data_IF_934925124026
#
_entry.id   IF_934925124026
#
_cell.length_a   1.000
_cell.length_b   1.000
_cell.length_c   1.000
_cell.angle_alpha   90.00
_cell.angle_beta   90.00
_cell.angle_gamma   90.00
#
_symmetry.space_group_name_H-M   'P 1'
#
loop_
_entity.id
_entity.type
_entity.pdbx_description
1 polymer ?
#
# COMPACT_ATOMS: atom_id res chain seq x y z
N UNK A 1 12.67 82.22 1.05
CA UNK A 1 12.46 81.63 -0.12
C UNK A 1 12.62 80.04 -0.35
N UNK A 2 11.12 80.31 -0.01
CA UNK A 2 10.16 78.71 0.15
C UNK A 2 10.32 78.11 -0.88
N UNK A 3 10.81 76.70 -0.84
CA UNK A 3 10.44 75.44 -1.83
C UNK A 3 10.10 74.35 -0.98
N UNK A 4 8.50 74.51 -0.67
CA UNK A 4 7.61 72.79 -0.45
C UNK A 4 8.05 72.15 -1.55
N UNK A 5 8.41 71.17 -1.14
CA UNK A 5 8.27 69.79 -2.00
C UNK A 5 7.05 69.04 -1.74
N UNK A 6 6.61 68.90 -2.20
CA UNK A 6 5.35 68.40 -1.99
C UNK A 6 5.59 66.57 -2.25
N UNK A 7 5.52 65.76 -1.57
CA UNK A 7 6.05 64.35 -1.49
C UNK A 7 4.69 63.68 -1.68
N UNK A 8 4.49 63.26 -2.95
CA UNK A 8 3.25 62.78 -3.07
C UNK A 8 4.12 60.73 -2.93
N UNK A 9 2.85 60.58 -1.84
CA UNK A 9 2.89 59.39 -0.84
C UNK A 9 2.10 58.22 -1.93
N UNK A 10 2.37 58.02 -2.89
CA UNK A 10 1.75 56.80 -3.87
C UNK A 10 1.66 55.43 -2.95
N UNK A 11 0.44 55.40 -1.95
CA UNK A 11 0.24 54.46 -1.14
C UNK A 11 -0.19 53.26 -2.12
N UNK A 12 0.77 52.71 -2.62
CA UNK A 12 0.55 51.03 -3.41
C UNK A 12 -0.50 50.07 -2.46
N UNK A 13 -1.59 49.89 -2.75
CA UNK A 13 -2.12 48.84 -1.86
C UNK A 13 -1.78 47.74 -2.74
N UNK A 14 -1.28 46.82 -1.69
CA UNK A 14 -0.91 45.37 -2.59
C UNK A 14 -1.92 44.86 -2.21
N UNK A 15 -3.12 44.49 -2.46
CA UNK A 15 -3.93 43.71 -2.26
C UNK A 15 -3.44 42.13 -2.45
N UNK A 16 -3.51 41.81 -1.01
CA UNK A 16 -2.89 40.37 -0.95
C UNK A 16 -4.27 39.68 -1.73
N UNK A 17 -4.40 38.82 -2.60
CA UNK A 17 -5.40 37.86 -2.43
C UNK A 17 -4.62 36.65 -1.82
N UNK A 18 -4.75 36.52 -0.90
CA UNK A 18 -4.57 35.30 -0.12
C UNK A 18 -5.61 34.31 -0.46
N UNK A 19 -5.48 33.48 -1.96
CA UNK A 19 -5.56 32.33 -1.93
C UNK A 19 -5.43 31.17 -1.61
N UNK A 20 -6.05 30.94 -0.18
CA UNK A 20 -5.90 29.97 0.66
C UNK A 20 -6.63 28.90 -0.22
N UNK A 21 -6.01 28.39 -1.48
CA UNK A 21 -6.76 26.92 -1.61
C UNK A 21 -6.12 25.71 -0.20
N UNK A 22 -6.70 25.94 0.68
CA UNK A 22 -6.38 24.68 1.31
C UNK A 22 -7.35 23.25 0.64
N UNK A 23 -6.11 23.19 -0.25
CA UNK A 23 -5.83 21.80 -0.21
C UNK A 23 -5.42 20.67 1.01
N UNK A 24 -6.60 20.09 1.44
CA UNK A 24 -6.21 19.79 2.28
C UNK A 24 -5.31 18.24 1.52
N UNK A 25 -4.29 18.30 1.39
CA UNK A 25 -3.35 17.25 0.75
C UNK A 25 -2.83 16.66 2.11
N UNK A 26 -3.50 15.35 2.49
CA UNK A 26 -3.71 14.58 2.84
C UNK A 26 -2.68 14.20 2.83
N UNK A 27 -1.33 14.29 2.33
CA UNK A 27 0.08 13.56 2.24
C UNK A 27 0.10 12.35 3.81
N UNK A 28 -0.51 10.84 2.82
CA UNK A 28 -0.01 10.15 3.91
C UNK A 28 1.29 9.97 3.16
N UNK A 29 2.16 10.96 4.35
CA UNK A 29 3.66 10.35 4.16
C UNK A 29 3.70 8.66 5.12
N UNK A 30 4.40 7.94 4.19
CA UNK A 30 4.54 6.99 4.62
C UNK A 30 4.32 5.95 3.96
N UNK A 31 3.96 5.56 2.76
CA UNK A 31 3.70 5.04 1.78
C UNK A 31 5.22 4.76 1.06
N UNK A 32 5.91 3.57 1.69
CA UNK A 32 7.06 3.52 1.10
C UNK A 32 7.30 2.63 0.03
N UNK A 33 5.79 1.78 0.04
CA UNK A 33 5.30 0.69 -1.32
C UNK A 33 5.60 1.73 -2.53
N UNK A 34 5.11 2.83 -2.72
CA UNK A 34 4.69 3.87 -3.96
C UNK A 34 6.27 4.04 -4.76
N UNK A 35 7.26 4.10 -3.76
CA UNK A 35 8.42 4.27 -4.31
C UNK A 35 8.98 2.83 -5.04
N UNK A 36 8.86 1.10 -4.17
CA UNK A 36 9.29 0.20 -4.87
C UNK A 36 8.36 -0.36 -5.30
N UNK A 37 7.37 0.26 -6.03
CA UNK A 37 6.08 -0.79 -6.70
C UNK A 37 5.85 -0.04 -7.67
N UNK A 38 5.61 -1.31 -9.04
CA UNK A 38 5.05 -0.60 -10.34
C UNK A 38 4.01 -1.01 -9.96
N UNK A 39 2.76 0.08 -9.65
CA UNK A 39 1.56 0.12 -9.68
C UNK A 39 0.81 -0.44 -10.60
N UNK A 40 1.11 -0.40 -11.93
CA UNK A 40 0.97 -1.42 -12.64
C UNK A 40 0.63 -3.03 -12.17
N UNK A 41 1.08 -3.95 -12.01
CA UNK A 41 1.21 -5.11 -11.17
C UNK A 41 0.62 -5.72 -9.88
N UNK A 42 0.43 -4.14 -9.18
CA UNK A 42 -0.23 -4.74 -7.77
C UNK A 42 -1.30 -4.46 -7.71
N UNK A 43 -2.45 -4.29 -8.57
CA UNK A 43 -4.05 -4.43 -8.42
C UNK A 43 -4.22 -4.81 -6.98
N UNK A 44 -3.75 -4.38 -5.85
CA UNK A 44 -4.61 -4.23 -4.79
C UNK A 44 -5.09 -3.63 -4.23
N UNK A 45 -6.17 -3.40 -3.19
CA UNK A 45 -7.27 -2.33 -2.66
C UNK A 45 -5.91 -1.41 -1.91
N UNK A 46 -6.29 -0.47 -1.98
CA UNK A 46 -4.80 0.32 -1.39
C UNK A 46 -4.99 0.65 0.23
N UNK A 47 -7.00 0.77 0.66
CA UNK A 47 -7.18 1.13 1.84
C UNK A 47 -7.07 -0.39 2.28
N UNK A 48 -7.64 -1.62 1.96
CA UNK A 48 -7.02 -2.89 2.71
C UNK A 48 -5.13 -3.02 2.71
N UNK A 49 -4.50 -2.80 1.82
CA UNK A 49 -2.96 -3.03 1.61
C UNK A 49 -2.61 -2.00 2.65
N UNK A 50 -3.07 -0.94 3.29
CA UNK A 50 -2.71 -0.01 4.04
C UNK A 50 -2.73 -0.83 5.66
N UNK A 51 -4.09 -1.10 5.82
CA UNK A 51 -4.72 -1.84 6.78
C UNK A 51 -3.78 -3.13 7.32
N UNK A 52 -3.32 -4.12 6.41
CA UNK A 52 -2.79 -5.28 6.47
C UNK A 52 -1.02 -4.68 6.96
N UNK A 53 -0.72 -3.46 6.34
CA UNK A 53 0.75 -2.59 6.69
C UNK A 53 0.94 -2.58 8.48
N UNK A 54 -0.17 -2.31 8.68
CA UNK A 54 -0.64 -2.19 9.81
C UNK A 54 0.09 -3.03 11.36
N UNK A 55 1.01 -2.51 12.35
CA UNK A 55 1.64 -3.40 13.15
C UNK A 55 2.81 -4.68 12.58
N UNK A 56 3.29 -3.94 11.05
CA UNK A 56 4.41 -4.96 10.43
C UNK A 56 5.55 -3.68 10.47
N UNK A 57 6.38 -4.48 11.19
CA UNK A 57 7.91 -3.57 11.04
C UNK A 57 9.26 -4.63 10.76
N UNK A 58 9.88 -4.60 9.88
CA UNK A 58 11.43 -5.19 9.49
C UNK A 58 10.45 -6.85 8.81
N UNK A 59 9.55 -6.32 7.97
CA UNK A 59 8.83 -7.29 7.52
C UNK A 59 8.94 -6.96 5.72
N UNK A 60 8.46 -7.87 5.05
CA UNK A 60 8.42 -8.14 3.70
C UNK A 60 6.98 -8.94 3.38
N UNK A 61 6.29 -8.45 2.39
CA UNK A 61 4.94 -8.67 2.23
C UNK A 61 5.07 -9.62 0.51
N UNK A 62 4.90 -10.54 0.53
CA UNK A 62 4.31 -11.21 -0.66
C UNK A 62 2.94 -11.00 -0.89
N UNK A 63 2.91 -10.25 -2.15
CA UNK A 63 1.24 -10.58 -2.88
C UNK A 63 1.25 -10.91 -4.12
N UNK A 64 0.44 -12.05 -3.92
CA UNK A 64 -0.21 -13.41 -4.84
C UNK A 64 -1.01 -13.17 -5.60
N UNK A 65 -1.14 -13.37 -6.58
CA UNK A 65 -1.88 -13.16 -7.61
C UNK A 65 -2.59 -14.70 -7.59
N UNK A 66 -4.11 -15.04 -7.77
CA UNK A 66 -4.55 -16.46 -7.20
C UNK A 66 -6.09 -15.99 -8.19
N UNK A 67 -5.85 -17.09 -8.81
CA UNK A 67 -6.96 -17.73 -9.72
C UNK A 67 -7.95 -19.07 -9.38
N UNK A 68 -8.84 -18.81 -8.73
CA UNK A 68 -9.91 -19.72 -8.78
C UNK A 68 -10.54 -19.51 -7.42
N UNK A 69 -10.21 -18.28 -7.01
CA UNK A 69 -11.01 -18.17 -5.51
C UNK A 69 -12.32 -17.29 -5.90
N UNK A 70 -13.64 -18.16 -6.14
CA UNK A 70 -14.87 -17.55 -6.29
C UNK A 70 -15.67 -17.71 -4.94
N UNK A 71 -15.11 -18.20 -3.67
CA UNK A 71 -16.08 -18.32 -2.46
C UNK A 71 -15.23 -18.00 -1.48
N UNK A 72 -15.71 -17.62 0.03
CA UNK A 72 -15.27 -17.18 1.28
C UNK A 72 -14.91 -18.82 1.69
N UNK A 73 -15.11 -19.71 1.49
CA UNK A 73 -14.93 -20.94 1.85
C UNK A 73 -13.26 -21.07 1.64
N UNK A 74 -13.62 -20.76 0.03
CA UNK A 74 -11.92 -21.16 -0.53
C UNK A 74 -10.86 -20.19 0.09
N UNK A 75 -11.12 -18.99 0.19
CA UNK A 75 -10.24 -17.52 1.27
C UNK A 75 -9.97 -18.32 2.30
N UNK A 76 -10.94 -18.96 3.14
CA UNK A 76 -10.85 -19.40 4.54
C UNK A 76 -9.71 -20.49 4.95
N UNK A 77 -9.75 -20.63 3.69
CA UNK A 77 -8.88 -22.20 3.74
C UNK A 77 -7.23 -21.92 3.36
N UNK A 78 -7.40 -20.89 2.53
CA UNK A 78 -6.23 -20.50 2.20
C UNK A 78 -5.29 -19.84 3.19
N UNK A 79 -6.45 -18.86 4.34
CA UNK A 79 -5.83 -18.31 5.58
C UNK A 79 -5.47 -19.00 6.62
N UNK A 80 -6.39 -20.48 6.82
CA UNK A 80 -5.93 -21.27 7.93
C UNK A 80 -4.83 -22.11 7.15
N UNK A 81 -4.01 -22.44 5.87
CA UNK A 81 -3.26 -22.96 5.31
C UNK A 81 -1.90 -22.52 5.89
N UNK A 82 -2.10 -20.77 5.46
CA UNK A 82 -0.94 -20.10 6.25
C UNK A 82 -0.27 -19.88 7.42
N UNK A 83 -1.87 -19.60 8.29
CA UNK A 83 -1.96 -19.62 9.89
C UNK A 83 -1.15 -20.17 10.70
N UNK A 84 -0.95 -21.73 9.51
CA UNK A 84 0.19 -22.56 10.51
C UNK A 84 1.52 -22.38 10.14
N UNK A 85 1.97 -21.64 8.77
CA UNK A 85 2.99 -21.83 9.19
C UNK A 85 4.19 -20.61 10.26
N UNK A 86 4.95 -20.80 10.95
CA UNK A 86 5.34 -20.25 11.65
C UNK A 86 6.37 -19.03 11.13
N UNK A 87 7.19 -19.04 10.06
CA UNK A 87 7.56 -18.02 9.16
C UNK A 87 6.55 -16.94 8.72
N UNK A 88 5.22 -17.32 8.31
CA UNK A 88 4.33 -16.01 8.17
C UNK A 88 4.00 -15.26 9.43
N UNK A 89 3.92 -14.40 9.57
CA UNK A 89 3.70 -13.18 10.47
C UNK A 89 2.04 -12.48 10.16
N UNK A 90 1.80 -12.41 9.32
CA UNK A 90 0.33 -11.89 9.08
C UNK A 90 -0.37 -12.56 7.45
N UNK A 91 -1.25 -12.62 7.59
CA UNK A 91 -2.16 -12.93 5.99
C UNK A 91 -3.31 -12.69 5.89
N UNK A 92 -3.80 -12.11 4.76
CA UNK A 92 -5.02 -11.52 3.87
C UNK A 92 -5.34 -12.17 2.95
N UNK A 93 -6.59 -12.79 2.36
CA UNK A 93 -6.99 -12.51 1.22
C UNK A 93 -8.06 -11.96 1.21
N UNK A 94 -8.02 -11.60 -0.38
CA UNK A 94 -8.77 -10.32 -1.02
C UNK A 94 -9.64 -11.06 -2.35
N UNK A 95 -10.77 -11.48 -1.90
CA UNK A 95 -11.50 -12.48 -3.08
C UNK A 95 -12.11 -11.65 -4.04
N UNK A 96 -12.18 -10.43 -3.66
CA UNK A 96 -12.54 -9.16 -5.00
C UNK A 96 -11.33 -9.06 -6.29
N UNK A 97 -10.13 -9.20 -5.55
CA UNK A 97 -8.99 -9.13 -6.58
C UNK A 97 -8.36 -10.50 -6.93
N UNK A 98 -9.09 -11.22 -6.06
CA UNK A 98 -8.00 -12.43 -6.11
C UNK A 98 -6.77 -12.60 -5.87
N UNK A 99 -5.99 -11.35 -4.77
CA UNK A 99 -4.86 -11.48 -4.08
C UNK A 99 -5.04 -12.24 -2.99
N UNK A 100 -3.62 -12.45 -2.14
CA UNK A 100 -3.35 -12.89 -1.26
C UNK A 100 -1.95 -12.20 -1.13
N UNK A 101 -2.12 -11.27 0.39
CA UNK A 101 -1.19 -10.71 0.79
C UNK A 101 -0.53 -11.62 1.95
N UNK A 102 0.64 -11.78 2.10
CA UNK A 102 1.34 -12.44 3.39
C UNK A 102 2.58 -11.80 3.53
N UNK A 103 2.76 -11.55 4.77
CA UNK A 103 3.74 -11.03 5.74
C UNK A 103 4.53 -11.96 6.57
N UNK A 104 6.04 -12.04 5.93
CA UNK A 104 7.02 -12.58 6.61
C UNK A 104 8.15 -11.69 7.07
N UNK A 105 9.12 -12.22 8.24
CA UNK A 105 10.30 -11.38 8.69
C UNK A 105 11.39 -11.36 7.09
N UNK A 106 11.87 -9.76 7.00
CA UNK A 106 12.87 -9.49 6.13
C UNK A 106 13.78 -10.53 6.36
N UNK A 107 14.65 -11.56 7.02
CA UNK A 107 14.90 -12.78 7.52
C UNK A 107 15.21 -13.96 6.79
N UNK A 108 13.53 -13.87 6.53
CA UNK A 108 13.01 -15.19 5.53
C UNK A 108 13.02 -15.27 4.26
N UNK A 109 13.98 -16.27 3.26
CA UNK A 109 13.42 -16.63 2.19
C UNK A 109 11.89 -17.20 1.63
N UNK A 110 11.49 -16.32 0.87
CA UNK A 110 10.36 -16.10 0.26
C UNK A 110 10.28 -17.60 -0.82
N UNK A 111 9.88 -18.23 -0.76
CA UNK A 111 9.35 -19.32 -2.22
C UNK A 111 8.12 -19.45 -2.94
N UNK A 112 8.24 -19.00 -3.91
CA UNK A 112 7.48 -19.15 -4.62
C UNK A 112 6.96 -20.70 -4.95
N UNK A 113 7.60 -21.36 -4.81
CA UNK A 113 6.48 -22.61 -5.17
C UNK A 113 6.07 -23.37 -3.92
N UNK A 114 6.52 -22.95 -2.79
CA UNK A 114 6.26 -23.64 -0.97
C UNK A 114 4.84 -22.94 -1.61
N UNK A 115 4.87 -21.21 -1.62
CA UNK A 115 3.32 -20.29 -1.58
C UNK A 115 2.01 -21.26 -2.87
N UNK A 116 2.93 -21.34 -3.79
CA UNK A 116 2.10 -22.26 -4.46
C UNK A 116 1.46 -23.79 -4.74
N UNK A 117 1.68 -24.53 -3.69
CA UNK A 117 1.88 -25.69 -3.14
C UNK A 117 0.99 -25.34 -1.76
N UNK A 118 1.04 -25.02 -0.95
CA UNK A 118 0.44 -24.27 0.01
C UNK A 118 -1.54 -23.60 -0.67
N UNK A 119 -1.59 -23.18 -1.85
CA UNK A 119 -2.30 -22.76 -2.42
C UNK A 119 -3.17 -23.34 -2.90
N UNK A 120 -2.42 -24.49 -3.92
CA UNK A 120 -3.27 -25.77 -4.74
C UNK A 120 -3.42 -26.48 -3.85
N UNK A 121 -3.01 -26.81 -2.52
CA UNK A 121 -3.75 -27.94 -1.25
C UNK A 121 -5.34 -27.14 -1.26
N UNK A 122 -5.95 -25.86 -1.64
CA UNK A 122 -7.23 -25.11 -1.19
C UNK A 122 -8.08 -25.29 -2.28
N UNK A 123 -7.28 -25.91 -3.82
CA UNK A 123 -8.27 -25.99 -4.92
C UNK A 123 -7.89 -24.34 -5.94
N UNK A 124 -6.96 -23.77 -5.55
CA UNK A 124 -6.70 -22.24 -6.29
C UNK A 124 -5.11 -22.40 -6.62
N UNK A 125 -5.14 -21.38 -7.97
CA UNK A 125 -3.91 -21.89 -8.30
C UNK A 125 -3.70 -20.07 -8.26
N UNK A 126 -1.72 -20.24 -7.67
CA UNK A 126 -1.16 -18.81 -7.41
C UNK A 126 -0.46 -18.97 -9.18
N UNK A 127 -0.25 -17.52 -9.85
CA UNK A 127 0.00 -17.15 -11.11
C UNK A 127 1.07 -16.35 -10.88
N UNK A 128 1.69 -15.57 -10.12
CA UNK A 128 2.47 -14.68 -10.38
C UNK A 128 2.66 -14.18 -8.73
N UNK A 129 3.61 -13.77 -7.95
CA UNK A 129 4.49 -13.31 -6.69
C UNK A 129 4.79 -11.78 -7.03
N UNK A 130 4.62 -10.79 -6.58
CA UNK A 130 5.68 -10.10 -6.21
C UNK A 130 6.08 -9.84 -4.47
N UNK A 131 7.38 -8.98 -4.39
CA UNK A 131 7.58 -8.81 -2.90
C UNK A 131 7.97 -7.44 -2.56
N UNK A 132 7.45 -6.83 -1.49
CA UNK A 132 7.83 -5.78 -1.00
C UNK A 132 8.62 -5.74 -0.03
N UNK A 133 9.57 -4.93 0.50
CA UNK A 133 10.28 -4.74 1.97
C UNK A 133 9.44 -3.72 2.21
N UNK A 134 9.37 -3.67 3.83
CA UNK A 134 9.33 -2.82 4.06
C UNK A 134 10.07 -2.33 5.42
#
# INVERSE_FOLDING_TARGET
MIKILTTLLALISFLSTANASDADHHSHEGHIHEKMIDGKKLAVNPDRFDKFLVGLEDAQVAIVNVQGMVCDFCARGIEKTFKKDEKVKKIDVDLSKGKVLIAYSLNEEIDFNDIKEKIVINGQNAIDMQVVSL
#
